data_IF_035556317917
#
_entry.id   IF_035556317917
#
_cell.length_a   1.000
_cell.length_b   1.000
_cell.length_c   1.000
_cell.angle_alpha   90.00
_cell.angle_beta   90.00
_cell.angle_gamma   90.00
#
_symmetry.space_group_name_H-M   'P 1'
#
loop_
_entity.id
_entity.type
_entity.pdbx_description
1 polymer ?
#
# COMPACT_ATOMS: atom_id res chain seq x y z
N UNK A 1 -20.55 12.84 -10.66
CA UNK A 1 -19.86 14.58 -9.89
C UNK A 1 -19.42 13.76 -8.19
N UNK A 2 -19.53 12.06 -7.93
CA UNK A 2 -19.42 12.46 -6.83
C UNK A 2 -18.10 12.34 -6.21
N UNK A 3 -17.12 12.95 -6.82
CA UNK A 3 -15.38 13.24 -6.50
C UNK A 3 -15.48 14.60 -6.15
N UNK A 4 -16.90 15.75 -6.43
CA UNK A 4 -16.42 16.75 -5.78
C UNK A 4 -16.34 17.34 -4.44
N UNK A 5 -14.82 18.06 -4.05
CA UNK A 5 -14.39 18.24 -3.18
C UNK A 5 -13.62 19.84 -2.93
N UNK A 6 -13.87 20.68 -1.95
CA UNK A 6 -13.65 22.03 -1.82
C UNK A 6 -12.39 21.86 -0.68
N UNK A 7 -11.27 22.64 -1.25
CA UNK A 7 -10.11 22.38 -0.50
C UNK A 7 -10.10 23.14 0.99
N UNK A 8 -10.23 23.09 1.64
CA UNK A 8 -10.59 24.33 3.05
C UNK A 8 -9.09 24.95 3.28
N UNK A 9 -8.21 24.57 3.31
CA UNK A 9 -6.95 25.27 2.68
C UNK A 9 -6.59 26.33 2.20
N UNK A 10 -7.63 26.38 1.28
CA UNK A 10 -7.47 27.26 0.18
C UNK A 10 -8.36 28.95 0.91
N UNK A 11 -8.01 30.22 0.47
CA UNK A 11 -9.06 31.41 0.99
C UNK A 11 -10.13 31.27 0.38
N UNK A 12 -11.04 31.88 1.74
CA UNK A 12 -12.56 32.22 1.19
C UNK A 12 -12.57 32.80 0.06
N UNK A 13 -12.50 33.84 -0.64
CA UNK A 13 -11.99 34.29 -1.96
C UNK A 13 -11.26 33.79 -2.41
N UNK A 14 -11.68 33.20 -4.14
CA UNK A 14 -10.30 32.24 -4.47
C UNK A 14 -10.78 30.92 -4.07
N UNK A 15 -12.14 29.95 -3.26
CA UNK A 15 -12.13 29.18 -2.98
C UNK A 15 -11.92 28.28 -4.53
N UNK A 16 -11.06 26.83 -4.11
CA UNK A 16 -10.68 25.86 -5.04
C UNK A 16 -11.63 24.87 -4.71
N UNK A 17 -12.04 24.21 -5.84
CA UNK A 17 -12.41 22.76 -5.75
C UNK A 17 -11.94 22.07 -6.65
N UNK A 18 -12.00 20.52 -6.37
CA UNK A 18 -11.31 19.61 -6.83
C UNK A 18 -12.67 18.80 -7.45
N UNK A 19 -12.31 17.69 -8.63
CA UNK A 19 -13.28 16.76 -9.25
C UNK A 19 -12.32 16.07 -9.73
N UNK A 20 -12.15 14.59 -9.40
CA UNK A 20 -11.83 13.30 -10.10
C UNK A 20 -11.92 12.71 -11.14
N UNK A 21 -11.35 12.95 -12.37
CA UNK A 21 -11.99 12.64 -13.95
C UNK A 21 -11.30 11.11 -14.43
N UNK A 22 -12.13 10.57 -15.17
CA UNK A 22 -11.75 9.56 -16.35
C UNK A 22 -11.12 10.19 -17.35
N UNK A 23 -9.96 9.31 -17.60
CA UNK A 23 -9.92 9.74 -19.56
C UNK A 23 -9.84 8.91 -20.46
N UNK A 24 -10.76 9.90 -21.31
CA UNK A 24 -11.51 9.55 -22.35
C UNK A 24 -10.41 9.80 -23.54
N UNK A 25 -10.71 9.06 -24.90
CA UNK A 25 -9.88 8.87 -26.31
C UNK A 25 -10.99 10.09 -26.73
N UNK A 26 -10.20 10.77 -28.05
CA UNK A 26 -11.12 11.73 -28.89
C UNK A 26 -11.97 10.68 -29.25
N UNK A 27 -12.35 9.78 -29.90
CA UNK A 27 -13.60 9.49 -30.42
C UNK A 27 -14.34 8.28 -28.41
N UNK A 28 -13.97 9.57 -27.86
CA UNK A 28 -15.00 9.51 -26.24
C UNK A 28 -15.27 7.72 -26.07
N UNK A 29 -14.24 7.18 -26.13
CA UNK A 29 -14.33 5.77 -25.68
C UNK A 29 -13.38 5.38 -24.28
N UNK A 30 -13.82 5.33 -23.39
CA UNK A 30 -12.69 5.18 -22.15
C UNK A 30 -11.39 4.78 -22.53
N UNK A 31 -10.43 5.41 -22.19
CA UNK A 31 -8.95 5.30 -21.98
C UNK A 31 -8.30 4.06 -21.33
N UNK A 32 -8.35 2.76 -21.80
CA UNK A 32 -7.78 1.65 -21.62
C UNK A 32 -6.38 1.71 -20.88
N UNK A 33 -5.76 3.15 -20.71
CA UNK A 33 -4.35 3.05 -19.75
C UNK A 33 -4.57 3.72 -18.72
N UNK A 34 -6.32 4.15 -18.24
CA UNK A 34 -6.51 5.22 -17.22
C UNK A 34 -6.39 4.01 -15.50
N UNK A 35 -5.64 4.38 -15.08
CA UNK A 35 -5.47 3.51 -14.00
C UNK A 35 -6.94 3.64 -12.97
N UNK A 36 -7.55 5.02 -12.74
CA UNK A 36 -8.97 4.78 -12.02
C UNK A 36 -10.02 3.71 -13.13
N UNK A 37 -10.02 3.56 -14.42
CA UNK A 37 -11.24 3.10 -15.21
C UNK A 37 -10.45 1.54 -15.10
N UNK A 38 -9.15 1.34 -15.33
CA UNK A 38 -8.29 -0.35 -14.88
C UNK A 38 -9.03 -0.65 -13.28
N UNK A 39 -9.11 0.17 -12.20
CA UNK A 39 -9.85 -0.35 -11.19
C UNK A 39 -11.32 -0.56 -11.40
N UNK A 40 -11.90 0.47 -11.99
CA UNK A 40 -13.66 0.37 -12.00
C UNK A 40 -13.86 -0.80 -13.00
N UNK A 41 -13.16 -1.33 -13.97
CA UNK A 41 -13.36 -2.72 -14.84
C UNK A 41 -13.07 -3.81 -13.58
N UNK A 42 -12.04 -3.87 -12.71
CA UNK A 42 -11.67 -5.05 -11.72
C UNK A 42 -13.22 -4.97 -10.77
N UNK A 43 -13.59 -3.53 -10.22
CA UNK A 43 -14.47 -3.42 -9.29
C UNK A 43 -15.91 -4.31 -10.23
N UNK A 44 -16.11 -4.04 -11.62
CA UNK A 44 -17.41 -4.27 -11.98
C UNK A 44 -17.34 -5.79 -12.37
N UNK A 45 -16.20 -6.48 -12.35
CA UNK A 45 -16.01 -7.85 -12.27
C UNK A 45 -16.41 -8.69 -11.02
N UNK A 46 -16.00 -7.73 -9.94
CA UNK A 46 -16.44 -8.48 -8.43
C UNK A 46 -18.15 -8.21 -8.64
N UNK A 47 -18.69 -7.24 -8.74
CA UNK A 47 -20.30 -6.32 -8.66
C UNK A 47 -21.05 -7.96 -9.68
N UNK A 48 -20.53 -8.17 -10.73
CA UNK A 48 -21.13 -9.06 -11.49
C UNK A 48 -20.98 -10.60 -11.02
N UNK A 49 -20.14 -10.79 -10.12
CA UNK A 49 -20.16 -11.83 -9.59
C UNK A 49 -21.38 -12.09 -7.87
N UNK A 50 -21.82 -10.84 -7.88
CA UNK A 50 -22.19 -10.28 -6.65
C UNK A 50 -21.53 -9.26 -5.40
N UNK A 51 -20.27 -9.06 -5.62
CA UNK A 51 -19.38 -9.20 -4.46
C UNK A 51 -19.41 -7.52 -4.35
N UNK A 52 -19.82 -6.55 -3.25
CA UNK A 52 -18.83 -5.20 -3.08
C UNK A 52 -17.65 -5.53 -2.69
N UNK A 53 -16.60 -4.62 -3.30
CA UNK A 53 -15.29 -4.42 -2.55
C UNK A 53 -14.91 -3.50 -1.94
N UNK A 54 -14.71 -3.23 -0.65
CA UNK A 54 -14.44 -2.62 0.51
C UNK A 54 -13.24 -2.47 1.23
N UNK A 55 -12.03 -1.03 1.08
CA UNK A 55 -10.69 -1.21 1.29
C UNK A 55 -11.10 -0.31 2.24
N UNK A 56 -9.34 -0.69 3.62
CA UNK A 56 -9.28 0.17 4.43
C UNK A 56 -7.69 0.31 3.92
N UNK A 57 -6.83 1.58 4.20
CA UNK A 57 -5.84 1.73 3.87
C UNK A 57 -4.84 2.66 5.05
N UNK A 58 -4.14 2.04 5.04
CA UNK A 58 -3.09 2.40 6.51
C UNK A 58 -1.81 3.23 6.17
N UNK A 59 -1.71 4.53 5.58
CA UNK A 59 -1.03 5.45 4.98
C UNK A 59 0.29 6.01 5.85
N UNK A 60 1.25 4.92 6.20
CA UNK A 60 2.13 5.41 6.94
C UNK A 60 3.20 6.80 6.33
N UNK A 61 3.61 7.90 6.58
CA UNK A 61 4.06 9.18 5.97
C UNK A 61 5.62 9.50 6.72
N UNK A 62 6.36 10.10 6.67
CA UNK A 62 7.23 10.66 7.56
C UNK A 62 7.48 12.39 7.34
N UNK A 63 7.69 12.89 8.48
CA UNK A 63 7.32 14.76 8.26
C UNK A 63 9.21 15.43 8.73
N UNK A 64 9.53 15.51 7.54
CA UNK A 64 10.78 16.02 7.93
C UNK A 64 11.31 17.24 7.61
N UNK A 65 12.20 17.85 8.32
CA UNK A 65 12.81 19.09 8.08
C UNK A 65 13.20 19.68 6.76
N UNK A 66 13.37 20.91 6.28
CA UNK A 66 13.49 21.22 5.19
C UNK A 66 15.16 22.12 5.30
N UNK A 67 15.33 22.32 4.37
CA UNK A 67 16.97 23.08 4.53
C UNK A 67 16.49 25.00 4.22
N UNK A 68 17.52 25.54 4.39
CA UNK A 68 17.26 26.97 4.17
C UNK A 68 16.67 27.78 2.91
N UNK A 69 17.07 26.61 2.21
CA UNK A 69 16.10 26.96 0.17
C UNK A 69 14.85 26.31 0.44
N UNK A 70 14.62 25.60 1.93
CA UNK A 70 13.07 24.83 1.48
C UNK A 70 13.30 23.36 1.19
N UNK A 71 14.59 23.28 0.61
CA UNK A 71 14.16 21.83 -0.08
C UNK A 71 14.41 20.95 0.78
N UNK A 72 13.83 19.46 0.27
CA UNK A 72 13.63 18.85 1.21
C UNK A 72 14.74 17.72 1.89
N UNK A 73 15.00 17.47 3.52
CA UNK A 73 15.50 16.62 3.83
C UNK A 73 15.52 15.41 4.51
N UNK A 74 16.21 14.45 4.69
CA UNK A 74 16.03 12.98 5.33
C UNK A 74 16.12 13.46 6.84
N UNK A 75 16.31 14.48 7.55
CA UNK A 75 16.63 15.14 8.83
C UNK A 75 15.43 15.06 9.99
N UNK A 76 15.51 14.60 10.46
CA UNK A 76 14.75 15.47 11.94
C UNK A 76 15.25 14.82 13.43
N UNK A 77 15.02 15.93 14.01
CA UNK A 77 15.35 16.12 15.79
C UNK A 77 14.71 15.25 16.50
N UNK A 78 13.92 14.78 15.93
CA UNK A 78 12.74 14.34 16.86
C UNK A 78 13.15 12.85 17.25
N UNK A 79 12.99 12.39 18.62
CA UNK A 79 13.46 10.84 18.96
C UNK A 79 11.99 10.17 19.47
N UNK A 80 10.48 10.82 19.23
CA UNK A 80 9.79 9.75 19.41
C UNK A 80 9.90 8.83 18.20
N UNK A 81 8.82 7.27 19.17
CA UNK A 81 8.56 6.10 18.79
C UNK A 81 6.94 6.03 18.71
N UNK A 82 6.54 4.51 18.85
CA UNK A 82 4.94 4.32 18.55
C UNK A 82 4.05 4.60 19.66
N UNK A 83 3.43 5.31 19.19
CA UNK A 83 2.50 6.02 20.20
C UNK A 83 2.60 6.86 21.22
N UNK A 84 4.32 7.57 21.17
CA UNK A 84 4.55 8.76 22.20
C UNK A 84 4.07 10.02 21.93
N UNK A 85 4.14 10.93 23.13
CA UNK A 85 2.88 11.84 23.06
C UNK A 85 4.19 13.05 23.17
N UNK A 86 3.46 14.53 22.56
CA UNK A 86 4.26 15.63 22.88
C UNK A 86 4.74 15.63 24.16
N UNK A 87 5.93 15.98 24.70
CA UNK A 87 6.46 17.08 23.85
C UNK A 87 7.92 16.66 22.98
N UNK A 88 7.69 15.25 22.93
CA UNK A 88 8.83 14.29 22.22
C UNK A 88 8.46 14.10 20.21
N UNK A 89 6.57 14.08 20.46
CA UNK A 89 6.47 13.90 19.34
C UNK A 89 6.52 15.89 18.91
N UNK A 90 6.80 15.65 18.28
CA UNK A 90 7.40 17.10 17.26
C UNK A 90 6.39 17.66 16.51
N UNK A 91 5.74 16.22 15.72
CA UNK A 91 4.74 15.87 14.73
C UNK A 91 3.21 16.41 15.09
N UNK A 92 3.01 16.11 16.14
CA UNK A 92 1.26 16.26 16.86
C UNK A 92 0.74 17.09 16.05
N UNK A 93 0.99 18.55 16.51
CA UNK A 93 0.22 19.74 15.88
C UNK A 93 -0.41 19.72 14.54
N UNK A 94 0.83 19.19 13.44
CA UNK A 94 0.98 19.10 12.07
C UNK A 94 -0.14 18.04 11.66
N UNK A 95 -0.08 16.67 12.37
CA UNK A 95 -0.70 15.63 12.35
C UNK A 95 -2.52 15.90 12.98
N UNK A 96 -2.76 16.93 13.93
CA UNK A 96 -4.17 17.43 14.38
C UNK A 96 -5.02 17.73 13.09
N UNK A 97 -3.45 19.34 12.83
CA UNK A 97 -4.20 20.11 11.48
C UNK A 97 -4.32 19.44 10.29
N UNK A 98 -3.58 18.12 10.14
CA UNK A 98 -3.93 17.13 8.63
C UNK A 98 -5.22 16.26 8.84
N UNK A 99 -5.62 15.96 10.76
CA UNK A 99 -6.88 15.43 10.76
C UNK A 99 -8.25 16.10 10.88
N UNK A 100 -7.76 17.20 11.24
CA UNK A 100 -8.91 18.33 10.92
C UNK A 100 -9.08 18.55 9.69
N UNK A 101 -8.45 19.34 8.93
CA UNK A 101 -8.60 19.18 7.34
C UNK A 101 -9.24 18.30 6.29
N UNK A 102 -9.15 16.84 6.87
CA UNK A 102 -9.20 15.89 6.64
C UNK A 102 -11.06 15.33 6.69
N UNK A 103 -11.31 15.89 7.54
CA UNK A 103 -12.83 15.83 8.39
C UNK A 103 -13.59 16.79 8.05
N UNK A 104 -12.97 18.08 7.76
CA UNK A 104 -13.16 19.23 6.86
C UNK A 104 -13.53 18.81 5.21
N UNK A 105 -13.10 17.73 4.88
CA UNK A 105 -13.23 17.30 3.39
C UNK A 105 -13.80 16.29 3.17
N UNK A 106 -14.92 15.44 4.55
CA UNK A 106 -15.53 14.69 4.49
C UNK A 106 -15.19 13.39 4.79
N UNK A 107 -13.58 13.01 5.40
CA UNK A 107 -13.16 11.35 5.88
C UNK A 107 -13.89 11.61 7.41
N UNK A 108 -14.00 10.57 7.25
CA UNK A 108 -13.84 10.01 8.72
C UNK A 108 -12.64 9.13 9.07
N UNK A 109 -12.12 9.79 10.27
CA UNK A 109 -11.00 9.57 10.36
C UNK A 109 -10.85 8.79 11.83
N UNK A 110 -10.38 7.19 11.47
CA UNK A 110 -10.62 6.66 12.80
C UNK A 110 -9.50 6.61 13.82
N UNK A 111 -8.43 6.86 13.46
CA UNK A 111 -7.11 6.62 14.41
C UNK A 111 -6.28 7.93 13.97
N UNK A 112 -5.02 8.46 14.53
CA UNK A 112 -4.11 9.14 14.33
C UNK A 112 -2.61 9.05 15.45
N UNK A 113 -1.76 8.66 15.08
CA UNK A 113 -1.09 8.40 16.02
C UNK A 113 0.70 8.48 15.44
N UNK A 114 1.83 8.67 16.17
CA UNK A 114 3.25 8.80 16.02
C UNK A 114 3.64 7.01 15.97
N UNK A 115 4.47 6.81 14.81
CA UNK A 115 4.90 5.51 13.91
C UNK A 115 6.59 4.75 14.55
N UNK A 116 6.37 4.10 14.44
CA UNK A 116 7.54 3.31 15.12
C UNK A 116 9.08 4.50 14.58
N UNK A 117 9.58 4.45 13.60
CA UNK A 117 10.67 5.71 13.60
C UNK A 117 10.09 7.14 13.78
N UNK A 118 11.40 7.62 14.08
CA UNK A 118 10.98 8.60 14.05
C UNK A 118 10.52 9.44 13.33
N UNK A 119 10.02 11.18 13.54
CA UNK A 119 9.32 11.75 12.66
C UNK A 119 8.29 10.67 11.35
N UNK A 120 7.90 9.25 12.12
CA UNK A 120 6.88 8.74 11.19
C UNK A 120 5.36 8.77 11.70
N UNK A 121 4.84 8.64 11.09
CA UNK A 121 3.29 9.01 11.51
C UNK A 121 1.82 8.19 10.51
N UNK A 122 1.01 8.03 11.25
CA UNK A 122 0.35 7.73 10.32
C UNK A 122 -1.04 8.05 10.95
N UNK A 123 -2.29 8.45 10.12
CA UNK A 123 -3.71 8.64 9.70
C UNK A 123 -4.56 7.57 9.30
N UNK A 124 -5.52 7.10 10.30
CA UNK A 124 -6.72 6.04 9.98
C UNK A 124 -7.60 6.55 9.23
N UNK A 125 -8.10 6.33 8.30
CA UNK A 125 -9.58 6.42 7.67
C UNK A 125 -10.07 5.42 7.15
N UNK A 126 -11.31 5.47 8.20
CA UNK A 126 -12.70 4.72 7.43
C UNK A 126 -12.21 4.27 5.74
N UNK A 127 -12.39 2.86 5.86
CA UNK A 127 -12.75 1.82 4.56
C UNK A 127 -13.90 2.08 3.74
N UNK A 128 -13.49 2.25 2.29
CA UNK A 128 -14.97 2.46 1.95
C UNK A 128 -14.99 1.94 0.68
N UNK A 129 -15.88 1.65 -0.74
CA UNK A 129 -15.70 1.07 -1.68
C UNK A 129 -14.36 1.47 -2.33
N UNK A 130 -13.35 0.16 -3.12
CA UNK A 130 -12.31 0.68 -4.23
C UNK A 130 -12.11 1.86 -4.44
N UNK A 131 -12.86 1.86 -5.47
CA UNK A 131 -12.87 3.26 -6.41
C UNK A 131 -12.63 4.25 -5.47
N UNK A 132 -13.23 4.34 -4.94
CA UNK A 132 -14.11 5.63 -3.50
C UNK A 132 -12.35 6.14 -2.55
N UNK A 133 -11.86 4.57 -2.11
CA UNK A 133 -10.81 4.80 -1.56
C UNK A 133 -9.47 4.78 -2.11
N UNK A 134 -9.45 4.58 -3.43
CA UNK A 134 -7.96 5.06 -4.29
C UNK A 134 -8.07 6.16 -4.68
N UNK A 135 -9.49 6.93 -4.70
CA UNK A 135 -9.83 8.29 -5.01
C UNK A 135 -8.95 9.40 -3.46
N UNK A 136 -9.64 8.37 -1.98
CA UNK A 136 -9.50 8.84 -0.95
C UNK A 136 -7.66 9.06 -0.66
N UNK A 137 -7.03 7.89 -1.47
CA UNK A 137 -5.52 7.91 -0.81
C UNK A 137 -4.67 8.98 -1.82
N UNK A 138 -5.59 9.33 -2.81
CA UNK A 138 -4.60 10.29 -3.94
C UNK A 138 -4.70 11.50 -3.31
N UNK A 139 -6.22 12.07 -2.79
CA UNK A 139 -6.67 13.35 -1.85
C UNK A 139 -5.55 13.28 -0.20
N UNK A 140 -5.69 12.13 0.39
CA UNK A 140 -4.75 11.90 1.29
C UNK A 140 -3.35 12.46 1.35
N UNK A 141 -2.51 12.02 0.36
CA UNK A 141 -1.33 12.55 -0.41
C UNK A 141 -1.16 13.59 0.22
N UNK A 142 -2.30 14.66 -0.94
CA UNK A 142 -2.20 16.09 -1.60
C UNK A 142 -2.47 16.85 -0.19
N UNK A 143 -3.52 16.46 0.59
CA UNK A 143 -3.77 16.88 1.84
C UNK A 143 -2.98 17.22 3.21
N UNK A 144 -1.43 15.72 3.50
CA UNK A 144 -0.84 15.85 4.07
C UNK A 144 0.42 16.60 3.42
N UNK A 145 0.78 16.62 2.54
CA UNK A 145 1.89 17.27 1.92
C UNK A 145 1.66 18.51 1.84
N UNK A 146 0.44 18.84 1.81
CA UNK A 146 -0.01 20.53 1.72
C UNK A 146 -0.26 21.49 3.43
N UNK A 147 -0.67 20.35 4.19
CA UNK A 147 -0.55 20.67 5.94
C UNK A 147 0.86 20.71 6.10
N UNK A 148 1.63 19.83 5.94
CA UNK A 148 3.01 19.75 6.05
C UNK A 148 3.75 20.94 5.84
N UNK A 149 3.59 21.30 4.96
CA UNK A 149 3.92 22.22 4.11
C UNK A 149 4.28 23.81 4.92
N UNK A 150 2.75 23.98 4.93
CA UNK A 150 2.39 24.59 6.31
C UNK A 150 3.14 25.11 7.67
N UNK A 151 3.23 23.65 7.96
CA UNK A 151 3.77 24.03 9.48
C UNK A 151 5.59 23.80 9.11
N UNK A 152 5.90 24.57 7.92
CA UNK A 152 7.00 24.30 7.42
C UNK A 152 8.34 22.67 7.44
N UNK A 153 7.22 21.76 7.53
CA UNK A 153 7.53 20.47 6.92
C UNK A 153 7.86 19.77 6.06
N UNK A 154 8.27 18.87 5.75
CA UNK A 154 8.37 17.93 4.43
C UNK A 154 8.09 16.43 4.80
N UNK A 155 6.46 16.57 3.87
CA UNK A 155 6.23 15.13 3.90
C UNK A 155 6.22 14.17 3.06
N UNK A 156 6.80 13.05 3.44
CA UNK A 156 7.43 12.06 2.31
C UNK A 156 6.56 10.73 2.49
N UNK A 157 5.94 10.52 1.68
CA UNK A 157 5.34 9.16 1.51
C UNK A 157 6.61 7.70 0.51
N UNK A 158 7.98 7.85 0.77
CA UNK A 158 9.09 7.18 0.23
C UNK A 158 8.86 6.37 1.26
N UNK A 159 9.08 4.80 0.72
CA UNK A 159 9.01 3.75 0.82
C UNK A 159 10.37 3.29 2.66
N UNK A 160 11.43 3.93 1.74
CA UNK A 160 12.49 3.69 3.21
C UNK A 160 13.28 5.27 2.65
N UNK A 161 13.12 6.25 3.48
CA UNK A 161 13.51 7.52 3.06
C UNK A 161 15.10 7.54 4.12
N UNK A 162 15.41 6.74 5.31
CA UNK A 162 16.62 6.70 5.78
C UNK A 162 17.14 4.78 6.25
N UNK A 163 18.17 4.85 5.90
CA UNK A 163 18.48 3.11 6.33
C UNK A 163 18.99 3.27 7.99
N UNK A 164 18.23 2.11 8.51
CA UNK A 164 18.54 1.78 9.82
C UNK A 164 16.90 1.76 10.64
N UNK A 165 15.99 2.45 9.91
CA UNK A 165 14.67 2.93 10.78
C UNK A 165 13.80 2.00 10.01
N UNK A 166 12.49 2.28 10.57
CA UNK A 166 11.31 1.56 9.87
C UNK A 166 11.06 2.45 8.89
N UNK A 167 10.50 1.47 7.64
CA UNK A 167 9.91 2.24 6.56
C UNK A 167 8.70 2.39 6.06
N UNK A 168 8.06 3.52 5.50
CA UNK A 168 6.62 3.39 5.46
C UNK A 168 5.67 2.39 4.74
N UNK A 169 4.73 1.91 5.05
CA UNK A 169 3.94 1.01 4.13
C UNK A 169 2.67 1.60 4.09
N UNK A 170 1.90 0.66 3.16
CA UNK A 170 0.35 1.38 2.82
C UNK A 170 -0.45 0.35 3.11
N UNK A 171 -0.78 -0.36 4.32
CA UNK A 171 -1.39 -1.85 4.60
C UNK A 171 -2.58 -1.62 3.85
N UNK A 172 -3.29 -2.60 3.42
CA UNK A 172 -4.25 -2.56 2.71
C UNK A 172 -5.57 -3.65 3.60
N UNK A 173 -6.13 -3.18 3.85
CA UNK A 173 -7.16 -4.43 4.22
C UNK A 173 -8.81 -4.43 3.69
N UNK A 174 -9.03 -5.49 3.28
CA UNK A 174 -9.35 -5.96 2.30
C UNK A 174 -10.71 -6.91 2.85
N UNK A 175 -12.03 -6.56 2.21
CA UNK A 175 -13.15 -7.44 3.06
C UNK A 175 -13.77 -7.17 1.10
N UNK A 176 -14.69 -8.42 1.01
CA UNK A 176 -16.02 -8.64 0.04
C UNK A 176 -17.23 -8.54 1.45
N UNK A 177 -18.33 -7.81 0.61
CA UNK A 177 -19.66 -8.08 0.86
C UNK A 177 -20.44 -8.50 -0.30
N UNK A 178 -21.42 -9.32 0.19
CA UNK A 178 -22.91 -9.96 -0.89
C UNK A 178 -24.09 -9.93 0.24
N UNK A 179 -24.74 -9.01 -0.85
CA UNK A 179 -26.35 -9.43 0.26
C UNK A 179 -26.41 -8.61 1.48
N UNK A 180 -25.04 -7.24 1.39
CA UNK A 180 -25.30 -6.66 2.67
C UNK A 180 -24.49 -7.36 4.12
N UNK A 181 -23.75 -8.43 3.83
CA UNK A 181 -22.95 -9.29 4.68
C UNK A 181 -21.75 -9.03 4.64
N UNK A 182 -20.89 -9.30 5.06
CA UNK A 182 -18.89 -9.61 4.91
C UNK A 182 -19.03 -11.29 4.82
N UNK A 183 -18.68 -11.74 3.49
CA UNK A 183 -18.48 -12.61 3.10
C UNK A 183 -17.34 -13.30 3.79
N UNK A 184 -16.51 -13.00 3.98
CA UNK A 184 -15.09 -13.41 5.04
C UNK A 184 -15.11 -13.85 6.31
N UNK A 185 -16.36 -13.53 6.82
CA UNK A 185 -16.90 -14.20 8.17
C UNK A 185 -17.88 -15.03 8.08
N UNK A 186 -17.18 -15.94 8.96
CA UNK A 186 -18.20 -17.34 9.26
C UNK A 186 -17.29 -17.88 10.80
N UNK A 187 -18.61 -17.52 11.34
CA UNK A 187 -18.21 -17.85 13.05
C UNK A 187 -17.88 -19.40 13.38
N UNK A 188 -18.32 -20.60 12.54
CA UNK A 188 -18.79 -21.86 12.54
C UNK A 188 -17.54 -22.17 11.73
N UNK A 189 -17.02 -21.22 11.26
CA UNK A 189 -15.67 -21.57 10.27
C UNK A 189 -13.99 -21.70 10.96
N UNK A 190 -13.29 -22.17 10.60
CA UNK A 190 -12.10 -22.51 11.36
C UNK A 190 -11.53 -20.44 11.03
N UNK A 191 -10.90 -20.45 12.68
CA UNK A 191 -10.57 -19.41 13.15
C UNK A 191 -11.62 -18.15 12.80
N UNK A 192 -12.78 -18.21 11.98
CA UNK A 192 -13.57 -17.62 12.10
C UNK A 192 -13.79 -17.42 10.68
N UNK A 193 -13.67 -17.95 9.90
CA UNK A 193 -13.52 -17.45 8.43
C UNK A 193 -13.80 -18.11 7.32
N UNK A 194 -14.93 -17.97 6.42
CA UNK A 194 -15.35 -18.49 5.46
C UNK A 194 -14.33 -18.68 4.25
N UNK A 195 -15.00 -19.92 3.77
CA UNK A 195 -14.28 -20.76 2.40
C UNK A 195 -13.53 -19.74 1.47
N UNK A 196 -14.50 -18.65 1.23
CA UNK A 196 -14.24 -17.71 0.15
C UNK A 196 -12.95 -16.40 0.67
N UNK A 197 -12.87 -16.12 2.28
CA UNK A 197 -12.03 -15.57 2.90
C UNK A 197 -10.60 -16.42 2.59
N UNK A 198 -10.23 -17.44 2.58
CA UNK A 198 -9.01 -18.55 2.36
C UNK A 198 -8.91 -18.42 1.23
N UNK A 199 -9.73 -18.57 0.46
CA UNK A 199 -9.62 -18.42 -1.33
C UNK A 199 -9.02 -17.53 -1.89
N UNK A 200 -9.62 -16.37 -1.24
CA UNK A 200 -9.11 -14.71 -1.40
C UNK A 200 -7.65 -14.71 -0.95
N UNK A 201 -7.14 -15.45 0.50
CA UNK A 201 -5.54 -15.58 0.47
C UNK A 201 -5.01 -16.21 -0.73
N UNK A 202 -5.72 -17.35 -0.92
CA UNK A 202 -4.82 -18.05 -1.96
C UNK A 202 -4.51 -17.41 -3.26
N UNK A 203 -5.84 -16.85 -3.40
CA UNK A 203 -5.47 -15.70 -4.64
C UNK A 203 -3.94 -14.72 -4.56
N UNK A 204 -4.10 -14.14 -3.57
CA UNK A 204 -3.19 -13.33 -3.20
C UNK A 204 -1.74 -13.94 -3.12
N UNK A 205 -2.19 -14.88 -2.53
CA UNK A 205 -0.52 -15.65 -2.62
C UNK A 205 -0.21 -16.17 -3.32
N UNK A 206 -0.82 -16.81 -4.35
CA UNK A 206 -0.58 -16.75 -5.56
C UNK A 206 0.27 -16.19 -7.03
N UNK A 207 -0.43 -14.59 -6.39
CA UNK A 207 -0.05 -13.83 -7.86
C UNK A 207 0.95 -12.93 -7.26
N UNK A 208 1.39 -13.56 -5.78
CA UNK A 208 2.22 -11.94 -5.01
C UNK A 208 3.40 -11.43 -5.57
N UNK A 209 4.49 -12.34 -6.26
CA UNK A 209 5.30 -12.25 -6.92
C UNK A 209 5.35 -11.19 -8.19
N UNK A 210 4.51 -11.14 -9.03
CA UNK A 210 4.04 -10.41 -9.56
C UNK A 210 3.40 -9.22 -9.62
N UNK A 211 2.38 -9.15 -8.56
CA UNK A 211 1.69 -7.79 -7.71
C UNK A 211 2.97 -7.27 -7.02
N UNK A 212 4.13 -7.60 -6.69
CA UNK A 212 4.82 -7.01 -5.75
C UNK A 212 5.52 -5.40 -7.23
N UNK A 213 5.82 -6.02 -8.25
CA UNK A 213 6.14 -4.80 -9.12
C UNK A 213 5.12 -3.63 -9.38
N UNK A 214 3.57 -3.89 -8.78
CA UNK A 214 3.08 -2.84 -8.94
C UNK A 214 2.17 -2.29 -7.42
N UNK A 215 2.38 -3.34 -6.16
CA UNK A 215 2.30 -2.75 -5.20
C UNK A 215 3.35 -1.94 -4.43
N UNK A 216 4.80 -2.26 -5.07
CA UNK A 216 6.37 -1.89 -4.68
C UNK A 216 6.86 -1.32 -5.39
N UNK A 217 6.29 -0.45 -6.17
CA UNK A 217 6.72 0.22 -7.53
C UNK A 217 7.92 0.91 -8.12
N UNK A 218 8.77 1.54 -6.40
CA UNK A 218 10.33 2.12 -6.86
C UNK A 218 10.81 0.93 -6.85
N UNK A 219 12.53 1.41 -6.97
CA UNK A 219 13.54 0.56 -6.38
C UNK A 219 13.51 0.77 -4.54
N UNK A 220 13.19 1.93 -4.47
CA UNK A 220 13.62 2.06 -2.94
C UNK A 220 12.82 1.11 -1.88
N UNK A 221 10.95 1.13 -2.60
CA UNK A 221 10.32 -0.24 -2.21
C UNK A 221 10.66 -1.04 -1.52
N UNK A 222 11.66 -1.83 -2.05
CA UNK A 222 12.75 -3.01 -2.41
C UNK A 222 13.26 -2.77 -0.58
N UNK A 223 13.98 -1.45 -0.69
CA UNK A 223 14.51 -1.11 0.86
C UNK A 223 14.21 -1.23 2.00
N UNK A 224 12.93 -1.33 1.68
CA UNK A 224 11.37 -1.36 2.63
C UNK A 224 11.53 -2.49 3.50
N UNK A 225 11.36 -3.55 2.30
CA UNK A 225 11.50 -5.21 2.51
C UNK A 225 12.60 -6.17 2.66
N UNK A 226 13.43 -5.03 3.74
CA UNK A 226 14.45 -6.62 4.23
C UNK A 226 14.05 -6.74 5.74
N UNK A 227 14.61 -7.39 6.25
CA UNK A 227 14.19 -7.95 7.55
C UNK A 227 14.93 -7.26 8.45
N UNK A 228 13.78 -7.32 10.05
CA UNK A 228 14.38 -6.16 11.24
C UNK A 228 13.47 -4.79 11.14
N UNK A 229 12.49 -4.32 10.44
CA UNK A 229 11.70 -3.44 10.42
C UNK A 229 10.06 -3.78 10.37
N UNK A 230 9.71 -4.69 10.65
CA UNK A 230 8.29 -5.20 10.78
C UNK A 230 7.71 -5.28 9.47
N UNK A 231 8.17 -4.81 8.03
CA UNK A 231 8.02 -5.26 6.84
C UNK A 231 8.27 -6.67 6.26
N UNK A 232 6.95 -7.06 5.64
CA UNK A 232 6.77 -8.42 5.39
C UNK A 232 8.14 -8.55 4.50
N UNK A 233 8.71 -9.83 4.26
CA UNK A 233 9.33 -9.95 2.92
C UNK A 233 9.01 -11.74 2.41
N UNK A 234 8.56 -12.53 3.60
CA UNK A 234 8.00 -14.08 3.47
C UNK A 234 6.31 -14.04 2.68
N UNK A 235 6.20 -15.01 1.72
CA UNK A 235 4.83 -15.22 1.47
C UNK A 235 3.95 -16.17 2.04
N UNK A 236 3.58 -15.63 3.49
CA UNK A 236 2.95 -16.13 4.48
C UNK A 236 1.60 -15.58 4.80
N UNK A 237 1.19 -16.31 5.85
CA UNK A 237 -0.26 -15.42 5.95
C UNK A 237 -0.54 -16.56 7.51
N UNK A 238 -0.77 -15.27 8.60
CA UNK A 238 -1.41 -15.27 9.75
C UNK A 238 -2.46 -14.51 10.60
N UNK A 239 -2.89 -15.20 11.62
CA UNK A 239 -4.15 -14.34 12.40
C UNK A 239 -3.61 -14.31 13.91
N UNK A 240 -2.25 -14.05 14.37
CA UNK A 240 -1.57 -14.01 14.99
C UNK A 240 -0.43 -13.09 15.19
N UNK A 241 0.40 -13.03 13.84
CA UNK A 241 1.94 -12.65 14.30
C UNK A 241 1.50 -11.49 13.07
N UNK A 242 2.45 -10.49 13.57
CA UNK A 242 2.73 -8.93 12.50
C UNK A 242 4.09 -9.22 11.60
N UNK A 243 4.70 -10.33 11.58
CA UNK A 243 5.57 -10.90 10.70
C UNK A 243 5.13 -10.78 9.34
N UNK A 244 4.07 -11.60 8.87
CA UNK A 244 3.77 -12.06 7.58
C UNK A 244 3.32 -11.19 6.82
N UNK A 245 3.15 -11.70 5.51
CA UNK A 245 3.06 -10.86 4.76
C UNK A 245 1.23 -10.57 4.26
N UNK A 246 0.28 -11.50 4.62
CA UNK A 246 -0.92 -10.94 5.08
C UNK A 246 -0.99 -11.57 6.65
N UNK A 247 -2.19 -10.55 6.98
CA UNK A 247 -2.37 -11.01 8.46
C UNK A 247 -4.12 -11.05 8.39
N UNK A 248 -4.91 -11.54 9.30
CA UNK A 248 -5.90 -11.39 9.75
C UNK A 248 -6.28 -10.89 10.94
N UNK A 249 -6.54 -9.54 10.95
CA UNK A 249 -6.98 -8.68 12.27
C UNK A 249 -8.03 -10.13 13.17
N UNK A 250 -7.92 -9.76 14.73
CA UNK A 250 -8.90 -10.65 15.36
C UNK A 250 -10.17 -10.20 15.38
N UNK A 251 -10.42 -9.22 15.03
CA UNK A 251 -12.04 -8.33 14.45
C UNK A 251 -12.85 -9.53 14.07
N UNK A 252 -14.12 -9.70 14.26
CA UNK A 252 -15.07 -10.95 13.27
C UNK A 252 -16.50 -9.97 12.96
N UNK A 253 -17.32 -11.12 12.47
CA UNK A 253 -18.41 -9.93 12.08
C UNK A 253 -18.25 -9.50 10.63
N UNK A 254 -18.86 -7.68 10.55
CA UNK A 254 -18.41 -6.59 9.54
C UNK A 254 -16.91 -6.12 9.34
N UNK A 255 -16.33 -6.46 10.67
CA UNK A 255 -14.75 -6.17 10.40
C UNK A 255 -13.75 -7.25 10.39
N UNK A 256 -14.22 -8.27 10.06
CA UNK A 256 -13.35 -9.22 9.25
C UNK A 256 -12.95 -9.33 7.76
N UNK A 257 -11.74 -9.15 7.52
CA UNK A 257 -10.74 -8.71 6.68
C UNK A 257 -9.57 -9.15 6.39
N UNK A 258 -8.92 -8.84 5.72
CA UNK A 258 -7.72 -9.84 4.84
C UNK A 258 -6.61 -8.28 4.87
N UNK A 259 -5.30 -8.60 5.80
CA UNK A 259 -4.70 -6.92 5.88
C UNK A 259 -3.75 -7.72 4.95
N UNK A 260 -2.90 -6.95 3.64
CA UNK A 260 -2.08 -7.07 2.82
C UNK A 260 -1.17 -5.94 3.51
N UNK A 261 0.52 -6.19 3.90
CA UNK A 261 0.66 -5.40 4.74
C UNK A 261 2.56 -4.79 3.86
N UNK A 262 2.52 -5.73 2.57
CA UNK A 262 3.27 -5.71 1.60
C UNK A 262 3.42 -4.11 0.78
N UNK A 263 1.85 -3.44 0.21
CA UNK A 263 2.20 -2.14 -0.86
C UNK A 263 2.81 -1.21 0.07
N UNK A 264 2.90 -0.21 -0.32
CA UNK A 264 4.00 1.17 -0.21
C UNK A 264 2.98 2.40 -0.46
N UNK A 265 2.99 3.35 0.06
CA UNK A 265 2.23 4.84 -0.72
C UNK A 265 2.94 5.37 -1.76
N UNK A 266 4.11 4.97 -2.05
CA UNK A 266 4.44 5.25 -3.62
C UNK A 266 3.16 4.83 -4.84
N UNK A 267 3.02 3.49 -4.39
CA UNK A 267 2.18 2.82 -5.48
C UNK A 267 1.15 3.58 -6.16
N UNK A 268 0.75 3.56 -6.98
CA UNK A 268 -0.81 3.71 -7.73
C UNK A 268 -2.35 3.18 -7.00
N UNK A 269 -2.84 3.66 -6.27
CA UNK A 269 -3.45 3.23 -5.61
C UNK A 269 -4.82 2.62 -6.41
N UNK A 270 -5.04 3.00 -7.75
CA UNK A 270 -5.98 2.57 -8.81
C UNK A 270 -5.40 1.18 -8.80
N UNK A 271 -4.51 0.89 -9.51
CA UNK A 271 -3.78 -0.22 -9.68
C UNK A 271 -3.68 -1.10 -8.68
N UNK A 272 -2.88 -0.46 -7.58
CA UNK A 272 -2.62 -1.54 -6.48
C UNK A 272 -3.67 -2.86 -6.17
N UNK A 273 -5.08 -1.76 -6.11
CA UNK A 273 -6.43 -2.18 -5.68
C UNK A 273 -6.67 -3.40 -6.68
N UNK A 274 -6.60 -2.92 -7.97
CA UNK A 274 -7.04 -3.41 -9.46
C UNK A 274 -6.29 -4.90 -9.40
N UNK A 275 -5.00 -5.21 -8.70
CA UNK A 275 -4.63 -6.00 -8.64
C UNK A 275 -4.80 -7.25 -7.36
N UNK A 276 -5.05 -6.18 -6.51
CA UNK A 276 -5.25 -6.72 -5.70
C UNK A 276 -6.80 -7.82 -5.26
N UNK A 277 -7.97 -7.34 -5.84
CA UNK A 277 -8.75 -7.45 -6.20
C UNK A 277 -8.72 -8.87 -7.11
N UNK A 278 -8.52 -8.13 -8.11
CA UNK A 278 -8.37 -9.58 -8.97
C UNK A 278 -7.27 -10.76 -8.76
N UNK A 279 -6.59 -10.69 -8.13
CA UNK A 279 -5.94 -11.68 -7.57
C UNK A 279 -6.88 -12.43 -6.35
N UNK A 280 -7.23 -11.85 -5.62
CA UNK A 280 -8.26 -12.24 -4.73
C UNK A 280 -9.59 -13.54 -5.07
N UNK A 281 -10.12 -12.54 -6.45
CA UNK A 281 -11.19 -12.99 -7.18
C UNK A 281 -10.61 -14.12 -8.10
N UNK A 282 -9.48 -14.64 -8.80
CA UNK A 282 -9.08 -15.55 -8.61
C UNK A 282 -8.71 -16.46 -8.22
N UNK A 283 -8.80 -16.42 -6.93
CA UNK A 283 -8.14 -17.47 -5.67
C UNK A 283 -9.88 -17.76 -5.79
N UNK A 284 -11.02 -17.27 -5.55
CA UNK A 284 -12.47 -17.86 -5.21
C UNK A 284 -13.08 -18.37 -6.27
N UNK A 285 -12.50 -17.36 -7.84
CA UNK A 285 -13.09 -18.55 -9.13
C UNK A 285 -12.10 -19.98 -9.44
N UNK A 286 -10.90 -19.71 -8.81
CA UNK A 286 -10.11 -21.38 -8.76
C UNK A 286 -10.49 -21.94 -7.92
N UNK A 287 -11.21 -21.93 -6.35
CA UNK A 287 -10.93 -22.29 -5.83
C UNK A 287 -10.17 -22.42 -4.75
N UNK A 288 -8.40 -21.92 -4.96
CA UNK A 288 -7.23 -21.94 -4.25
C UNK A 288 -7.37 -21.46 -3.29
N UNK A 289 -7.05 -22.69 -2.17
CA UNK A 289 -6.03 -22.88 -1.37
C UNK A 289 -4.82 -22.45 -0.45
N UNK A 290 -4.98 -21.62 0.46
CA UNK A 290 -3.75 -20.83 0.77
C UNK A 290 -3.04 -22.40 1.41
N UNK A 291 -1.80 -22.21 1.77
CA UNK A 291 -1.04 -22.99 2.75
C UNK A 291 -1.55 -22.48 3.94
N UNK A 292 -0.88 -23.76 5.06
CA UNK A 292 -1.70 -23.89 6.05
C UNK A 292 -0.46 -22.96 6.84
N UNK A 293 -1.94 -21.56 7.96
CA UNK A 293 -1.22 -20.46 8.61
C UNK A 293 0.37 -20.66 9.43
N UNK A 294 1.29 -19.47 9.29
CA UNK A 294 2.46 -19.79 10.10
C UNK A 294 1.96 -18.98 11.13
N UNK A 295 1.72 -19.85 12.34
CA UNK A 295 1.63 -19.28 13.97
C UNK A 295 2.99 -18.45 14.07
N UNK A 296 4.24 -19.10 14.25
CA UNK A 296 6.01 -18.48 14.54
C UNK A 296 6.17 -17.87 13.83
N UNK A 297 7.05 -16.73 14.55
CA UNK A 297 7.58 -15.82 14.00
C UNK A 297 8.29 -16.59 12.65
N UNK A 298 8.48 -15.51 11.34
CA UNK A 298 8.98 -16.04 10.43
C UNK A 298 10.19 -15.62 10.71
N UNK A 299 10.63 -14.12 11.19
CA UNK A 299 11.99 -13.58 10.32
C UNK A 299 12.82 -14.51 12.05
N UNK A 300 12.77 -15.38 12.88
CA UNK A 300 13.15 -16.08 13.46
C UNK A 300 13.18 -17.73 12.94
N UNK A 301 12.66 -18.09 11.86
CA UNK A 301 12.42 -19.55 11.88
C UNK A 301 13.73 -19.68 10.70
N UNK A 302 14.88 -21.06 10.89
CA UNK A 302 16.37 -20.98 10.24
C UNK A 302 15.41 -21.31 8.78
N UNK A 303 16.29 -21.35 7.52
CA UNK A 303 15.66 -21.67 6.53
C UNK A 303 15.50 -23.10 5.52
N UNK A 304 16.09 -23.71 6.62
CA UNK A 304 15.48 -25.45 6.46
C UNK A 304 13.98 -25.44 6.63
N UNK A 305 13.89 -24.63 7.59
CA UNK A 305 12.05 -24.67 8.40
C UNK A 305 11.04 -24.02 7.51
N UNK A 306 11.92 -23.10 7.43
CA UNK A 306 10.74 -22.42 5.68
C UNK A 306 10.47 -23.01 4.26
N UNK A 307 11.63 -23.90 4.31
CA UNK A 307 11.87 -24.30 2.93
C UNK A 307 10.46 -25.63 2.99
N UNK A 308 10.76 -25.82 4.17
CA UNK A 308 9.94 -27.39 4.83
C UNK A 308 8.90 -27.02 4.36
N UNK A 309 7.98 -25.79 5.37
CA UNK A 309 6.51 -25.42 5.03
C UNK A 309 6.06 -24.33 3.76
N UNK A 310 7.18 -24.65 2.57
CA UNK A 310 7.12 -23.88 0.89
C UNK A 310 7.23 -22.20 1.54
N UNK A 311 7.76 -22.23 2.52
CA UNK A 311 7.94 -20.57 2.57
C UNK A 311 8.48 -19.38 1.48
N UNK A 312 7.93 -18.48 0.43
CA UNK A 312 8.63 -17.71 -0.26
C UNK A 312 9.01 -17.04 -0.07
N UNK A 313 9.92 -15.98 -0.60
CA UNK A 313 10.47 -14.74 -0.63
C UNK A 313 9.50 -14.39 -1.63
N UNK A 314 9.42 -12.56 -0.82
CA UNK A 314 8.97 -10.94 -2.03
C UNK A 314 9.96 -11.34 -2.74
N UNK A 315 9.92 -10.91 -4.13
CA UNK A 315 11.04 -10.27 -4.85
C UNK A 315 11.96 -9.45 -4.61
N UNK A 316 13.27 -9.44 -4.64
CA UNK A 316 14.41 -8.60 -3.55
C UNK A 316 15.10 -7.87 -3.86
N UNK A 317 14.56 -6.98 -5.31
CA UNK A 317 14.30 -5.95 -5.98
C UNK A 317 13.28 -5.98 -6.61
N UNK A 318 13.64 -4.44 -7.90
CA UNK A 318 12.60 -4.29 -8.64
C UNK A 318 12.50 -4.72 -10.05
N UNK A 319 13.98 -5.55 -10.10
CA UNK A 319 14.19 -6.22 -11.39
C UNK A 319 13.42 -7.62 -11.27
N UNK A 320 13.77 -8.35 -9.97
CA UNK A 320 12.99 -9.66 -9.98
C UNK A 320 11.32 -9.47 -9.77
N UNK A 321 11.35 -8.27 -9.44
CA UNK A 321 9.69 -8.26 -9.40
C UNK A 321 8.97 -7.91 -10.82
N UNK A 322 9.99 -7.19 -11.35
CA UNK A 322 9.32 -6.75 -12.86
C UNK A 322 9.25 -7.97 -13.49
N UNK A 323 10.43 -9.47 -13.87
CA UNK A 323 10.41 -10.60 -14.36
C UNK A 323 9.31 -11.48 -14.05
N UNK A 324 8.89 -11.23 -12.41
CA UNK A 324 7.89 -11.96 -12.28
C UNK A 324 6.64 -11.36 -12.84
N UNK A 325 6.09 -10.17 -12.48
CA UNK A 325 4.96 -9.90 -13.50
C UNK A 325 5.43 -10.31 -14.66
N UNK A 326 6.09 -9.81 -15.44
CA UNK A 326 6.05 -10.40 -16.92
C UNK A 326 5.80 -12.01 -17.32
N UNK A 327 6.00 -12.77 -15.98
CA UNK A 327 5.52 -14.77 -16.13
C UNK A 327 3.84 -14.50 -15.84
N UNK A 328 3.20 -13.34 -15.12
CA UNK A 328 1.93 -13.73 -14.53
C UNK A 328 1.05 -12.73 -15.56
N UNK A 329 0.89 -13.56 -16.61
CA UNK A 329 -0.25 -13.45 -17.55
C UNK A 329 -1.96 -12.76 -16.85
N UNK A 330 -1.88 -13.45 -16.37
CA UNK A 330 -3.23 -13.01 -15.20
C UNK A 330 -3.29 -11.51 -14.67
N UNK A 331 -2.21 -11.00 -13.93
CA UNK A 331 -1.95 -9.52 -13.83
C UNK A 331 -1.74 -9.07 -15.34
N UNK A 332 -1.12 -8.93 -15.77
CA UNK A 332 -0.87 -8.31 -17.05
C UNK A 332 -1.99 -7.99 -18.01
N UNK A 333 -3.00 -9.35 -17.72
CA UNK A 333 -4.50 -9.08 -18.55
C UNK A 333 -4.92 -8.24 -17.86
N UNK A 334 -5.09 -7.97 -16.46
CA UNK A 334 -5.98 -7.08 -15.30
C UNK A 334 -5.59 -6.02 -15.73
N UNK A 335 -4.08 -5.27 -15.79
CA UNK A 335 -3.91 -4.08 -16.51
C UNK A 335 -4.17 -3.48 -18.25
N UNK A 336 -4.37 -4.90 -18.51
CA UNK A 336 -4.67 -4.82 -20.64
C UNK A 336 -3.44 -4.44 -20.67
N UNK A 337 -3.33 -4.80 -22.40
CA UNK A 337 -2.08 -4.85 -23.11
C UNK A 337 -1.15 -2.97 -22.89
N UNK A 338 -2.06 -1.93 -22.71
CA UNK A 338 -1.13 -0.33 -23.49
C UNK A 338 -0.52 -0.37 -21.52
N UNK A 339 -1.70 -0.48 -20.69
CA UNK A 339 -0.63 -0.43 -19.54
C UNK A 339 0.09 -1.11 -19.05
N UNK A 340 -0.01 -2.39 -19.15
CA UNK A 340 1.08 -3.20 -19.15
C UNK A 340 2.24 -2.96 -19.42
N UNK A 341 2.31 -2.70 -21.42
CA UNK A 341 3.45 -2.66 -21.86
C UNK A 341 4.07 -1.12 -21.43
N UNK A 342 2.99 -0.28 -21.11
CA UNK A 342 3.96 0.80 -20.64
C UNK A 342 4.47 1.24 -19.22
N UNK A 343 4.28 0.67 -18.83
CA UNK A 343 4.39 0.25 -17.17
C UNK A 343 5.70 -0.56 -17.00
N UNK A 344 5.94 -1.85 -17.50
CA UNK A 344 7.15 -2.50 -17.92
C UNK A 344 8.17 -1.33 -18.65
N UNK A 345 7.97 -0.81 -19.80
CA UNK A 345 9.25 -0.02 -20.20
C UNK A 345 9.35 0.83 -19.46
N UNK A 346 8.36 1.87 -18.41
CA UNK A 346 9.02 2.89 -17.71
C UNK A 346 9.52 2.36 -16.49
N UNK A 347 9.25 0.78 -15.97
CA UNK A 347 10.11 0.27 -14.72
C UNK A 347 11.28 -0.01 -14.77
N UNK A 348 11.37 -0.93 -16.35
CA UNK A 348 12.67 -1.34 -17.07
C UNK A 348 13.82 -0.02 -16.89
N UNK A 349 13.78 1.13 -17.43
CA UNK A 349 13.80 2.42 -17.66
C UNK A 349 14.28 3.05 -16.49
N UNK A 350 13.27 2.81 -14.87
CA UNK A 350 14.00 3.31 -14.21
C UNK A 350 15.04 2.53 -13.37
N UNK A 351 15.20 1.47 -13.62
CA UNK A 351 15.79 -0.10 -13.28
C UNK A 351 17.06 -0.06 -13.75
N UNK A 352 16.86 0.06 -14.51
CA UNK A 352 18.11 0.24 -15.58
C UNK A 352 18.96 1.38 -15.28
N UNK A 353 18.97 2.48 -15.39
CA UNK A 353 19.03 3.88 -14.57
C UNK A 353 20.01 3.65 -13.44
N UNK A 354 19.01 3.30 -12.34
CA UNK A 354 19.81 2.82 -11.22
C UNK A 354 20.73 1.83 -10.80
N UNK A 355 20.35 0.86 -11.44
CA UNK A 355 21.90 -0.14 -11.63
C UNK A 355 23.05 0.48 -12.25
N UNK A 356 23.25 1.71 -12.83
CA UNK A 356 23.99 2.33 -13.69
C UNK A 356 25.05 3.61 -13.11
N UNK A 357 24.24 3.59 -11.60
CA UNK A 357 24.60 4.74 -10.13
C UNK A 357 25.99 4.07 -10.17
N UNK A 358 26.81 4.74 -9.42
CA UNK A 358 27.70 3.94 -8.71
C UNK A 358 27.54 4.93 -7.28
N UNK A 359 27.53 4.57 -5.97
CA UNK A 359 26.79 4.97 -4.95
C UNK A 359 28.05 4.92 -3.99
N UNK A 360 27.78 6.13 -2.84
CA UNK A 360 29.01 6.16 -2.25
C UNK A 360 29.02 5.28 -1.20
N UNK A 361 28.28 4.15 -0.96
CA UNK A 361 28.56 2.84 -0.23
C UNK A 361 29.55 1.90 -1.14
N UNK A 362 29.24 1.80 -2.69
CA UNK A 362 30.19 1.21 -3.10
C UNK A 362 31.53 2.01 -3.48
N UNK A 363 31.69 3.12 -3.07
CA UNK A 363 32.93 3.72 -3.22
C UNK A 363 33.67 3.71 -1.87
N UNK A 364 32.90 3.67 -1.03
CA UNK A 364 33.83 3.12 0.40
C UNK A 364 33.74 2.44 1.06
N UNK A 365 33.25 0.82 0.49
CA UNK A 365 33.20 -0.30 0.29
C UNK A 365 35.00 -0.76 -0.62
N UNK A 366 34.69 -0.14 -1.66
CA UNK A 366 35.61 -1.18 -2.68
C UNK A 366 37.08 -0.03 -3.16
N UNK A 367 36.73 1.28 -3.09
CA UNK A 367 37.59 2.16 -3.37
C UNK A 367 39.25 2.06 -3.33
N UNK A 368 39.54 1.23 -2.30
CA UNK A 368 40.35 1.50 -1.32
C UNK A 368 40.78 -0.19 -0.59
N UNK A 369 39.83 -1.18 -0.95
CA UNK A 369 39.62 -2.49 -0.74
C UNK A 369 40.16 -3.35 -1.84
N UNK A 370 40.42 -3.39 -2.62
CA UNK A 370 40.71 -3.71 -4.44
C UNK A 370 42.13 -3.23 -4.62
#
# INVERSE_FOLDING_TARGET
LDTFVIFPWRPQQGKVARIICDVYTSDRKPFEGDPRYILKKAVEDATQMGYRFDVGPECEFFLFNQDEDGQPTTISTERAGYFDLGPIDLGENARRDMVLTLEDMGYEIEASHHEVAPAQHEIDFRYDEAVKTADNIMTFKLAVKTIAKRHGMFASFMPKPKFGINGSGMHVNMSLCKDGKNIFDDPDGELGLSKEAYWFIGGLMKHMKGMAAITNPLVNSYKRLVPGYEAPIYIAWSVTNRSPLIRIPVTRGEGTRVELRCPDSAANPYLTLAVCLQAGLDGIRNQIEPPAAVTENVFEMRMSQKNKLGIEELPADLGEALAEFEKDEYLQNVLGRHATEKYIEAKKSEWADYRAQVSDWEINNYLYKI
#
